data_IF_305826700099
#
_entry.id   IF_305826700099
#
_cell.length_a   1.000
_cell.length_b   1.000
_cell.length_c   1.000
_cell.angle_alpha   90.00
_cell.angle_beta   90.00
_cell.angle_gamma   90.00
#
_symmetry.space_group_name_H-M   'P 1'
#
loop_
_entity.id
_entity.type
_entity.pdbx_description
1 polymer ?
#
# COMPACT_ATOMS: atom_id res chain seq x y z
N UNK A 1 1.29 -1.35 -19.77
CA UNK A 1 1.67 0.05 -19.17
C UNK A 1 2.52 0.75 -19.19
N UNK A 2 3.82 0.50 -18.29
CA UNK A 2 5.48 0.99 -18.28
C UNK A 2 5.80 1.18 -19.30
N UNK A 3 5.92 0.03 -20.84
CA UNK A 3 6.32 0.33 -21.91
C UNK A 3 5.69 1.01 -22.87
N UNK A 4 4.35 1.33 -22.95
CA UNK A 4 3.48 2.58 -23.31
C UNK A 4 3.96 3.59 -22.96
N UNK A 5 3.75 4.25 -21.71
CA UNK A 5 4.15 4.93 -20.94
C UNK A 5 5.17 5.65 -21.36
N UNK A 6 6.91 4.95 -21.28
CA UNK A 6 7.81 5.37 -22.07
C UNK A 6 8.18 5.90 -23.16
N UNK A 7 7.00 4.86 -23.69
CA UNK A 7 7.24 4.86 -25.50
C UNK A 7 6.34 6.07 -26.21
N UNK A 8 5.47 6.66 -24.92
CA UNK A 8 4.59 7.65 -25.45
C UNK A 8 5.22 9.02 -25.72
N UNK A 9 4.42 9.72 -26.87
CA UNK A 9 5.09 11.26 -27.61
C UNK A 9 4.04 12.30 -27.49
N UNK A 10 3.66 12.73 -28.50
CA UNK A 10 2.99 14.08 -28.61
C UNK A 10 1.26 13.75 -28.84
N UNK A 11 0.42 14.14 -28.36
CA UNK A 11 -1.08 14.14 -28.84
C UNK A 11 -0.70 13.89 -30.64
N UNK A 12 -1.62 12.73 -30.57
CA UNK A 12 -1.59 11.93 -32.18
C UNK A 12 -0.68 12.19 -32.54
N UNK A 13 0.49 11.58 -32.12
CA UNK A 13 1.75 10.74 -32.88
C UNK A 13 2.57 9.14 -31.80
N UNK A 14 2.50 8.68 -32.93
CA UNK A 14 2.84 7.60 -32.53
C UNK A 14 4.00 7.07 -31.70
N UNK A 15 4.43 6.07 -31.26
CA UNK A 15 5.16 6.11 -30.01
C UNK A 15 6.38 5.54 -30.40
N UNK A 16 7.32 6.30 -29.90
CA UNK A 16 8.94 6.49 -30.69
C UNK A 16 9.52 5.67 -28.89
N UNK A 17 10.32 5.26 -29.29
CA UNK A 17 11.33 3.84 -27.81
C UNK A 17 12.21 4.56 -27.25
N UNK A 18 11.60 5.10 -25.45
CA UNK A 18 12.43 5.37 -24.72
C UNK A 18 12.49 6.97 -24.75
N UNK A 19 11.40 7.72 -25.86
CA UNK A 19 11.10 8.85 -25.41
C UNK A 19 10.82 9.68 -24.49
N UNK A 20 10.50 8.65 -23.19
CA UNK A 20 9.77 9.40 -22.15
C UNK A 20 10.50 8.17 -20.80
N UNK A 21 11.32 8.09 -20.94
CA UNK A 21 12.51 7.15 -20.15
C UNK A 21 12.21 7.50 -17.94
N UNK A 22 12.01 8.87 -17.85
CA UNK A 22 11.54 9.60 -17.06
C UNK A 22 10.58 9.21 -15.84
N UNK A 23 9.30 8.32 -16.93
CA UNK A 23 8.45 7.66 -16.34
C UNK A 23 8.51 6.23 -16.13
N UNK A 24 9.67 5.58 -16.12
CA UNK A 24 10.32 4.71 -15.53
C UNK A 24 10.33 4.67 -13.96
N UNK A 25 11.08 5.93 -13.58
CA UNK A 25 11.37 6.38 -12.32
C UNK A 25 10.04 6.66 -11.65
N UNK A 26 9.35 7.13 -11.94
CA UNK A 26 7.90 7.41 -11.29
C UNK A 26 7.23 5.84 -11.17
N UNK A 27 7.22 4.65 -12.36
CA UNK A 27 6.35 3.59 -12.12
C UNK A 27 7.44 3.06 -10.74
N UNK A 28 8.90 2.56 -10.51
CA UNK A 28 9.99 2.33 -9.74
C UNK A 28 9.51 2.75 -8.34
N UNK A 29 9.46 3.99 -8.40
CA UNK A 29 8.83 5.04 -6.66
C UNK A 29 7.30 4.58 -6.41
N UNK A 30 6.84 4.51 -7.23
CA UNK A 30 5.14 4.20 -6.89
C UNK A 30 4.78 2.45 -6.20
N UNK A 31 6.16 1.37 -7.34
CA UNK A 31 5.51 0.25 -7.10
C UNK A 31 6.69 0.14 -5.60
N UNK A 32 7.37 0.82 -4.98
CA UNK A 32 8.49 0.79 -3.99
C UNK A 32 7.65 1.25 -2.75
N UNK A 33 7.12 2.13 -2.72
CA UNK A 33 7.20 3.53 -2.21
C UNK A 33 5.58 3.26 -1.46
N UNK A 34 4.33 3.17 -2.62
CA UNK A 34 3.16 2.95 -1.83
C UNK A 34 3.06 1.42 -1.24
N UNK A 35 3.35 0.42 -1.65
CA UNK A 35 3.22 -0.78 -0.59
C UNK A 35 4.01 -1.06 0.20
N UNK A 36 5.26 -0.23 -0.07
CA UNK A 36 5.58 0.42 1.87
C UNK A 36 4.73 0.67 2.59
N UNK A 37 4.41 2.08 2.55
CA UNK A 37 3.20 2.96 3.01
C UNK A 37 1.93 1.57 3.48
N UNK A 38 1.72 1.36 2.78
CA UNK A 38 0.03 0.04 2.53
C UNK A 38 0.73 -0.79 3.86
N UNK A 39 1.56 -1.26 3.93
CA UNK A 39 1.93 -2.49 4.29
C UNK A 39 2.34 -1.81 6.39
N UNK A 40 2.64 -0.76 6.34
CA UNK A 40 2.97 -0.10 7.60
C UNK A 40 1.47 0.09 8.35
N UNK A 41 0.52 0.60 7.06
CA UNK A 41 -0.67 1.17 7.66
C UNK A 41 -1.49 -0.46 8.50
N UNK A 42 -1.13 -1.25 7.53
CA UNK A 42 -2.03 -2.29 7.51
C UNK A 42 -1.27 -2.75 8.69
N UNK A 43 -0.19 -3.82 8.77
CA UNK A 43 0.03 -3.93 10.13
C UNK A 43 -0.12 -3.35 11.58
N UNK A 44 0.10 -2.12 11.51
CA UNK A 44 -0.72 -1.33 13.24
C UNK A 44 -2.45 -1.44 12.80
N UNK A 45 -2.85 -1.14 11.85
CA UNK A 45 -4.51 -1.93 12.00
C UNK A 45 -4.93 -2.83 12.42
N UNK A 46 -4.00 -4.30 12.07
CA UNK A 46 -3.97 -5.75 12.41
C UNK A 46 -3.75 -5.21 13.80
N UNK A 47 -2.42 -4.71 14.44
CA UNK A 47 -2.16 -4.57 16.28
C UNK A 47 -2.78 -3.81 16.81
N UNK A 48 -3.61 -2.55 16.43
CA UNK A 48 -4.32 -2.19 17.36
C UNK A 48 -5.94 -2.90 17.37
N UNK A 49 -6.17 -3.65 16.44
CA UNK A 49 -7.59 -4.78 16.78
C UNK A 49 -7.19 -6.02 18.11
N UNK A 50 -6.25 -6.25 17.51
CA UNK A 50 -5.97 -7.36 18.37
C UNK A 50 -5.75 -6.86 19.71
N UNK A 51 -5.17 -5.48 20.07
CA UNK A 51 -5.42 -5.29 21.50
C UNK A 51 -6.85 -4.79 21.75
N UNK A 52 -7.43 -4.52 20.95
CA UNK A 52 -8.95 -4.16 21.46
C UNK A 52 -9.54 -5.55 21.80
N UNK A 53 -9.34 -6.42 20.67
CA UNK A 53 -9.73 -7.75 21.09
C UNK A 53 -9.26 -8.42 22.48
N UNK A 54 -7.97 -8.43 22.48
CA UNK A 54 -7.52 -8.83 23.70
C UNK A 54 -7.62 -8.64 25.21
N UNK A 55 -7.68 -6.63 24.59
CA UNK A 55 -8.75 -6.05 26.34
C UNK A 55 -9.63 -6.47 26.87
N UNK A 56 -11.04 -6.73 25.46
CA UNK A 56 -12.41 -7.35 25.52
C UNK A 56 -12.15 -8.55 25.64
N UNK A 57 -11.39 -9.59 25.89
CA UNK A 57 -11.20 -10.97 26.27
C UNK A 57 -10.92 -10.73 27.78
N UNK A 58 -9.77 -10.63 27.94
CA UNK A 58 -9.54 -9.69 29.72
C UNK A 58 -10.91 -9.56 30.84
N UNK A 59 -11.32 -8.29 30.15
CA UNK A 59 -12.25 -7.66 30.90
C UNK A 59 -13.92 -8.72 31.14
N UNK A 60 -14.33 -9.31 29.90
CA UNK A 60 -15.22 -10.74 29.87
C UNK A 60 -14.48 -11.41 31.01
N UNK A 61 -13.53 -11.95 30.85
CA UNK A 61 -13.05 -13.39 31.52
C UNK A 61 -12.64 -12.71 33.72
N UNK A 62 -12.45 -10.91 33.41
CA UNK A 62 -12.56 -10.86 34.95
C UNK A 62 -14.13 -10.44 35.38
N UNK A 63 -15.11 -10.60 34.89
CA UNK A 63 -16.08 -10.77 34.86
C UNK A 63 -16.76 -12.13 35.48
N UNK A 64 -16.65 -13.08 34.66
CA UNK A 64 -17.24 -14.35 35.06
C UNK A 64 -16.36 -15.19 36.53
N UNK A 65 -15.33 -13.90 36.79
CA UNK A 65 -14.57 -14.73 37.65
C UNK A 65 -15.30 -13.84 39.03
N UNK A 66 -16.05 -13.16 38.83
CA UNK A 66 -16.49 -12.12 40.26
C UNK A 66 -17.93 -12.47 39.98
N UNK A 67 -18.73 -13.44 39.52
CA UNK A 67 -19.66 -14.31 39.79
C UNK A 67 -19.76 -15.51 40.93
#
# INVERSE_FOLDING_TARGET
VLKHSVDSTYEDQGPSPGYRMEMSIFYVVYFVVFPFFFVNIFVALIIITFQEQGDKMMEDYSLEKNE
#
